data_IF_739498544615
#
_entry.id   IF_739498544615
#
_cell.length_a   1.000
_cell.length_b   1.000
_cell.length_c   1.000
_cell.angle_alpha   90.00
_cell.angle_beta   90.00
_cell.angle_gamma   90.00
#
_symmetry.space_group_name_H-M   'P 1'
#
loop_
_entity.id
_entity.type
_entity.pdbx_description
1 polymer ?
#
# COMPACT_ATOMS: atom_id res chain seq x y z
N UNK A 1 -4.77 2.42 -29.66
CA UNK A 1 -4.99 2.81 -28.16
C UNK A 1 -4.05 3.81 -27.77
N UNK A 2 -4.87 5.11 -27.34
CA UNK A 2 -4.04 5.98 -27.57
C UNK A 2 -2.95 5.89 -25.86
N UNK A 3 -1.90 6.34 -26.60
CA UNK A 3 -0.60 6.27 -25.43
C UNK A 3 -0.88 6.89 -23.86
N UNK A 4 -1.15 5.99 -22.62
CA UNK A 4 -1.61 7.09 -21.59
C UNK A 4 -0.07 6.69 -20.40
N UNK A 5 0.70 8.00 -20.24
CA UNK A 5 1.62 7.92 -19.32
C UNK A 5 1.31 8.00 -18.07
N UNK A 6 1.73 7.59 -17.01
CA UNK A 6 0.88 7.48 -15.90
C UNK A 6 2.65 7.30 -14.65
N UNK A 7 2.26 8.09 -13.94
CA UNK A 7 3.65 8.15 -12.92
C UNK A 7 2.86 8.26 -11.03
N UNK A 8 3.96 7.24 -10.68
CA UNK A 8 3.72 6.95 -9.28
C UNK A 8 4.36 7.13 -8.51
N UNK A 9 4.58 7.93 -7.15
CA UNK A 9 5.28 8.16 -6.27
C UNK A 9 5.06 7.06 -5.29
N UNK A 10 5.81 6.37 -4.59
CA UNK A 10 5.85 5.72 -3.09
C UNK A 10 7.15 6.36 -2.21
N UNK A 11 5.95 7.34 -1.49
CA UNK A 11 7.06 8.01 -0.18
C UNK A 11 6.93 6.82 1.30
N UNK A 12 7.71 5.91 1.16
CA UNK A 12 7.90 5.08 2.21
C UNK A 12 9.66 5.99 3.17
N UNK A 13 8.91 5.76 4.59
CA UNK A 13 9.83 6.22 5.62
C UNK A 13 11.35 5.89 5.43
N UNK A 14 11.97 4.93 4.76
CA UNK A 14 13.40 4.57 4.37
C UNK A 14 14.17 4.77 2.82
N UNK A 15 13.37 4.61 1.55
CA UNK A 15 12.91 4.72 0.86
C UNK A 15 11.84 6.07 -0.37
N UNK A 16 12.39 6.70 -1.15
CA UNK A 16 10.86 7.07 -2.11
C UNK A 16 11.46 6.63 -3.15
N UNK A 17 10.32 5.88 -3.84
CA UNK A 17 10.40 5.52 -5.13
C UNK A 17 9.49 6.38 -6.16
N UNK A 18 10.25 6.61 -7.06
CA UNK A 18 9.32 7.44 -8.39
C UNK A 18 9.53 6.34 -9.56
N UNK A 19 8.04 6.61 -10.39
CA UNK A 19 7.77 5.20 -11.23
C UNK A 19 7.20 5.92 -12.50
N UNK A 20 7.74 5.66 -13.42
CA UNK A 20 6.93 6.00 -14.71
C UNK A 20 6.75 5.28 -15.77
N UNK A 21 5.68 4.69 -15.97
CA UNK A 21 5.01 3.89 -17.13
C UNK A 21 4.07 4.29 -18.18
N UNK A 22 4.02 3.94 -19.35
CA UNK A 22 3.39 3.87 -20.15
C UNK A 22 2.15 2.93 -20.44
N UNK A 23 0.83 3.40 -20.02
CA UNK A 23 0.04 1.81 -19.90
C UNK A 23 -1.04 2.01 -20.64
N UNK A 24 -0.67 1.30 -21.65
CA UNK A 24 -1.90 0.95 -23.04
C UNK A 24 -3.28 -0.40 -22.39
N UNK A 25 -3.08 -0.85 -21.64
CA UNK A 25 -4.32 -1.60 -21.08
C UNK A 25 -3.38 -2.45 -19.30
N UNK A 26 -4.46 -3.21 -19.33
CA UNK A 26 -4.57 -3.30 -18.01
C UNK A 26 -3.30 -4.35 -17.55
N UNK A 27 -3.00 -5.21 -18.58
CA UNK A 27 -2.29 -6.01 -19.03
C UNK A 27 -0.68 -5.94 -19.72
N UNK A 28 -0.59 -4.56 -20.07
CA UNK A 28 -0.06 -3.76 -21.34
C UNK A 28 1.25 -2.68 -20.72
N UNK A 29 1.54 -2.40 -19.93
CA UNK A 29 2.51 -1.57 -18.90
C UNK A 29 4.00 -1.72 -19.04
N UNK A 30 4.29 -0.49 -19.61
CA UNK A 30 5.93 -0.75 -20.29
C UNK A 30 6.67 0.42 -18.88
N UNK A 31 6.93 0.23 -18.11
CA UNK A 31 8.21 0.91 -17.32
C UNK A 31 9.11 1.16 -18.26
N UNK A 32 8.82 2.98 -18.03
CA UNK A 32 10.09 3.98 -19.08
C UNK A 32 11.24 4.52 -18.43
N UNK A 33 10.99 4.25 -16.43
CA UNK A 33 11.76 4.53 -15.86
C UNK A 33 11.73 4.65 -14.10
N UNK A 34 12.32 4.54 -13.66
CA UNK A 34 12.33 4.45 -11.95
C UNK A 34 13.48 5.16 -11.27
N UNK A 35 12.97 6.08 -10.25
CA UNK A 35 13.99 7.04 -9.56
C UNK A 35 14.10 6.39 -7.68
N UNK A 36 14.77 5.88 -7.71
CA UNK A 36 14.67 5.24 -6.27
C UNK A 36 16.04 5.79 -5.73
N UNK A 37 15.72 6.74 -4.33
CA UNK A 37 16.70 7.35 -3.39
C UNK A 37 16.21 7.20 -1.70
N UNK A 38 17.20 7.21 -0.73
CA UNK A 38 17.11 7.32 0.23
C UNK A 38 16.14 8.92 0.52
N UNK A 39 15.04 7.62 1.58
CA UNK A 39 14.37 9.00 2.48
C UNK A 39 14.46 9.45 4.03
N UNK A 40 14.67 11.04 3.54
CA UNK A 40 14.35 11.77 5.17
C UNK A 40 13.11 12.65 5.32
N UNK A 41 13.48 13.13 6.37
CA UNK A 41 12.21 13.67 6.75
C UNK A 41 10.92 12.95 6.81
N UNK A 42 10.90 11.84 6.89
CA UNK A 42 9.40 10.94 7.34
C UNK A 42 9.94 10.18 8.42
N UNK A 43 8.81 9.76 9.10
CA UNK A 43 8.77 8.60 10.52
C UNK A 43 7.30 7.83 10.37
N UNK A 44 7.16 6.43 10.37
CA UNK A 44 6.36 5.97 10.57
C UNK A 44 5.28 6.24 9.64
N UNK A 45 5.41 6.43 8.27
CA UNK A 45 4.57 7.10 6.94
C UNK A 45 4.18 8.14 7.09
N UNK A 46 4.95 9.32 8.10
CA UNK A 46 4.35 10.42 8.26
C UNK A 46 5.43 11.60 7.58
N UNK A 47 5.03 12.65 7.30
CA UNK A 47 6.25 13.88 7.43
C UNK A 47 6.19 14.07 8.81
N UNK A 48 7.59 14.25 8.55
CA UNK A 48 8.09 14.93 10.09
C UNK A 48 9.13 16.36 10.06
N UNK A 49 10.10 16.29 9.21
CA UNK A 49 10.80 17.27 8.43
C UNK A 49 10.08 17.65 6.73
N UNK A 50 9.58 18.49 6.62
CA UNK A 50 9.08 19.26 5.49
C UNK A 50 10.20 19.56 3.94
N UNK A 51 11.07 19.68 4.57
CA UNK A 51 12.05 20.21 3.53
C UNK A 51 13.18 19.08 3.23
N UNK A 52 13.31 18.25 4.11
CA UNK A 52 14.31 16.66 3.95
C UNK A 52 13.55 15.91 2.91
N UNK A 53 12.29 16.08 2.98
CA UNK A 53 11.15 15.12 2.64
C UNK A 53 10.69 15.57 1.13
N UNK A 54 11.06 16.70 0.91
CA UNK A 54 10.88 17.64 -0.33
C UNK A 54 12.11 17.61 -1.25
N UNK A 55 13.14 17.76 -0.22
CA UNK A 55 14.78 17.28 -1.14
C UNK A 55 14.84 15.79 -1.63
N UNK A 56 14.47 14.67 -1.04
CA UNK A 56 14.18 13.29 -1.46
C UNK A 56 13.28 13.01 -2.69
N UNK A 57 12.08 13.88 -2.19
CA UNK A 57 11.10 13.67 -3.52
C UNK A 57 11.68 14.19 -4.38
N UNK A 58 12.21 15.36 -4.60
CA UNK A 58 12.77 16.08 -5.80
C UNK A 58 13.73 15.19 -6.45
N UNK A 59 14.58 14.26 -5.99
CA UNK A 59 15.75 13.71 -6.53
C UNK A 59 15.50 12.51 -7.21
N UNK A 60 14.12 11.97 -6.22
CA UNK A 60 13.44 10.48 -6.98
C UNK A 60 12.36 11.16 -8.22
N UNK A 61 12.04 11.87 -7.99
CA UNK A 61 11.58 12.35 -10.04
C UNK A 61 12.51 12.49 -10.78
N UNK A 62 13.45 13.72 -9.90
CA UNK A 62 14.56 13.93 -11.21
C UNK A 62 14.56 12.98 -11.99
N UNK A 63 15.51 11.42 -10.94
CA UNK A 63 15.83 10.77 -11.65
C UNK A 63 14.90 9.71 -12.65
N UNK A 64 14.30 9.52 -12.07
CA UNK A 64 12.83 8.83 -12.69
C UNK A 64 12.82 9.29 -14.27
N UNK A 65 12.53 10.91 -14.44
CA UNK A 65 12.71 11.97 -15.11
C UNK A 65 13.89 11.45 -16.00
N UNK A 66 14.85 11.63 -15.85
CA UNK A 66 16.27 11.60 -16.93
C UNK A 66 16.21 10.40 -17.14
N UNK A 67 15.95 8.59 -16.64
CA UNK A 67 16.21 7.75 -17.08
C UNK A 67 14.64 7.17 -18.32
N UNK A 68 13.68 8.27 -18.00
CA UNK A 68 12.18 8.02 -18.50
C UNK A 68 12.16 8.95 -20.06
N UNK A 69 13.07 9.98 -19.77
CA UNK A 69 13.30 10.85 -20.61
C UNK A 69 11.47 11.60 -20.92
N UNK A 70 10.84 11.60 -19.49
CA UNK A 70 9.85 12.22 -19.69
C UNK A 70 9.15 13.23 -18.93
N UNK A 71 8.67 14.47 -18.76
CA UNK A 71 8.55 15.09 -17.65
C UNK A 71 7.39 14.92 -16.81
N UNK A 72 7.61 14.62 -15.74
CA UNK A 72 6.58 14.65 -14.85
C UNK A 72 5.74 15.80 -14.46
N UNK A 73 4.33 15.77 -14.67
CA UNK A 73 3.53 16.86 -14.81
C UNK A 73 2.70 16.55 -13.56
N UNK A 74 2.19 15.60 -13.63
CA UNK A 74 0.95 14.76 -12.09
C UNK A 74 1.48 13.32 -11.66
N UNK A 75 1.35 13.34 -10.61
CA UNK A 75 1.53 11.56 -10.23
C UNK A 75 0.21 11.15 -9.40
N UNK A 76 0.12 9.64 -9.21
CA UNK A 76 -0.26 8.98 -8.29
C UNK A 76 0.29 9.02 -6.76
N UNK A 77 -0.08 9.46 -5.56
CA UNK A 77 1.06 9.40 -4.38
C UNK A 77 0.49 7.94 -3.37
N UNK A 78 1.09 6.97 -2.85
CA UNK A 78 1.05 6.18 -1.81
C UNK A 78 0.87 6.72 -0.63
N UNK A 79 -0.22 6.20 0.50
CA UNK A 79 -0.49 6.64 1.49
C UNK A 79 -0.31 5.88 2.74
N UNK A 80 0.41 5.73 3.67
CA UNK A 80 0.51 5.29 4.72
C UNK A 80 0.83 6.07 6.35
N UNK A 81 0.62 5.07 7.31
CA UNK A 81 0.41 5.87 8.27
C UNK A 81 -0.32 5.71 9.50
N UNK A 82 0.09 5.50 10.95
CA UNK A 82 -0.96 5.42 12.21
C UNK A 82 -2.03 6.10 11.97
N UNK A 83 -2.33 7.60 11.14
CA UNK A 83 -3.57 8.10 11.20
C UNK A 83 -4.54 7.67 10.26
N UNK A 84 -4.20 6.69 9.36
CA UNK A 84 -5.26 5.70 8.75
C UNK A 84 -5.89 5.18 9.53
N UNK A 85 -7.40 4.81 9.60
CA UNK A 85 -8.18 3.93 10.40
C UNK A 85 -9.61 3.51 9.01
N UNK A 86 -9.70 2.11 9.38
CA UNK A 86 -10.61 2.19 8.33
C UNK A 86 -12.29 1.14 9.45
N UNK A 87 -13.35 1.24 8.46
CA UNK A 87 -14.24 0.44 9.06
C UNK A 87 -15.29 -0.26 7.50
N UNK A 88 -16.02 -1.33 7.95
CA UNK A 88 -17.22 -1.22 7.16
C UNK A 88 -18.41 -0.52 7.91
N UNK A 89 -18.95 -0.39 6.38
CA UNK A 89 -20.44 0.23 6.60
C UNK A 89 -21.49 -0.35 5.39
N UNK A 90 -22.43 -0.55 6.00
CA UNK A 90 -24.03 -0.87 5.03
C UNK A 90 -24.49 0.56 4.60
N UNK A 91 -24.54 0.35 3.54
CA UNK A 91 -25.37 1.51 2.69
C UNK A 91 -26.66 0.86 2.25
N UNK A 92 -28.16 1.53 2.44
CA UNK A 92 -29.43 0.81 2.10
C UNK A 92 -30.04 1.53 1.41
N UNK A 93 -30.85 1.39 -0.07
CA UNK A 93 -31.80 2.03 -1.05
C UNK A 93 -33.18 1.16 -1.09
N UNK A 94 -33.95 2.10 -1.82
CA UNK A 94 -35.17 1.46 -1.73
C UNK A 94 -35.22 1.53 -3.45
N UNK A 95 -36.07 0.63 -4.14
CA UNK A 95 -36.05 0.55 -5.66
C UNK A 95 -37.63 0.95 -6.00
N UNK A 96 -37.75 1.94 -5.60
CA UNK A 96 -39.92 2.24 -5.87
C UNK A 96 -40.39 2.60 -7.19
N UNK A 97 -39.44 1.83 -8.24
CA UNK A 97 -40.28 1.86 -9.50
C UNK A 97 -41.12 0.53 -9.68
N UNK A 98 -42.47 0.87 -10.28
CA UNK A 98 -42.57 -0.32 -10.88
C UNK A 98 -42.14 -1.65 -11.72
N UNK A 99 -41.45 -1.13 -12.40
CA UNK A 99 -40.37 -2.23 -12.82
C UNK A 99 -39.35 -3.48 -12.42
N UNK A 100 -39.37 -2.16 -10.79
CA UNK A 100 -37.79 -3.13 -9.85
C UNK A 100 -37.29 -3.42 -10.32
N UNK A 101 -36.22 -2.80 -11.44
CA UNK A 101 -35.30 -2.61 -11.76
C UNK A 101 -34.06 -2.12 -11.20
N UNK A 102 -32.80 -2.63 -10.90
CA UNK A 102 -31.90 -2.19 -10.78
C UNK A 102 -31.13 -1.71 -11.90
N UNK A 103 -30.97 -0.02 -11.50
CA UNK A 103 -30.09 1.11 -12.67
C UNK A 103 -28.81 1.41 -11.84
N UNK A 104 -28.25 1.93 -12.81
CA UNK A 104 -26.63 2.87 -12.55
C UNK A 104 -26.89 3.86 -11.10
N UNK A 105 -27.78 4.36 -11.52
CA UNK A 105 -28.25 5.06 -10.73
C UNK A 105 -28.55 4.98 -8.95
N UNK A 106 -29.15 3.68 -9.19
CA UNK A 106 -29.55 3.34 -7.51
C UNK A 106 -28.01 2.36 -7.07
N UNK A 107 -26.84 2.23 -8.07
CA UNK A 107 -25.80 2.27 -7.45
C UNK A 107 -25.19 3.86 -6.88
N UNK A 108 -25.42 4.43 -7.45
CA UNK A 108 -24.64 6.06 -7.11
C UNK A 108 -25.38 6.13 -5.69
N UNK A 109 -26.58 5.69 -5.63
CA UNK A 109 -27.50 6.29 -4.45
C UNK A 109 -27.11 5.43 -3.16
N UNK A 110 -27.14 3.64 -3.29
CA UNK A 110 -26.50 3.35 -2.32
C UNK A 110 -25.61 3.15 -1.96
N UNK A 111 -24.30 3.57 -2.87
CA UNK A 111 -22.91 3.85 -2.43
C UNK A 111 -22.22 5.38 -1.89
N UNK A 112 -23.44 6.06 -2.34
CA UNK A 112 -23.77 7.66 -1.16
C UNK A 112 -23.89 7.43 0.02
N UNK A 113 -24.73 6.46 0.07
CA UNK A 113 -25.83 6.19 1.35
C UNK A 113 -24.56 5.47 2.52
N UNK A 114 -23.83 4.40 1.93
CA UNK A 114 -22.78 3.83 2.31
C UNK A 114 -21.47 4.79 2.70
N UNK A 115 -20.94 6.05 2.05
CA UNK A 115 -20.42 6.89 2.00
C UNK A 115 -20.77 7.92 3.61
N UNK A 116 -22.46 7.63 3.84
CA UNK A 116 -22.64 8.68 4.71
C UNK A 116 -22.24 8.12 6.08
N UNK A 117 -20.93 8.77 7.04
CA UNK A 117 -20.33 7.91 7.80
C UNK A 117 -19.98 9.14 8.48
N UNK A 118 -20.42 9.16 9.54
CA UNK A 118 -19.37 10.15 11.22
C UNK A 118 -18.31 9.75 10.89
N UNK A 119 -17.60 10.97 10.16
CA UNK A 119 -16.21 10.87 10.23
C UNK A 119 -15.58 11.65 11.52
N UNK A 120 -14.20 10.86 11.99
CA UNK A 120 -13.92 11.76 13.66
C UNK A 120 -13.55 13.34 13.14
N UNK A 121 -13.32 14.21 13.98
CA UNK A 121 -12.28 16.00 13.79
C UNK A 121 -11.15 15.19 13.14
N UNK A 122 -10.76 16.11 12.18
CA UNK A 122 -9.76 15.84 11.24
C UNK A 122 -9.19 15.12 10.68
N UNK A 123 -10.31 14.03 10.39
CA UNK A 123 -10.12 12.93 9.60
C UNK A 123 -11.48 12.89 8.38
N UNK A 124 -10.87 12.66 7.13
CA UNK A 124 -11.39 13.11 5.97
C UNK A 124 -11.00 11.28 5.39
N UNK A 125 -12.80 11.00 4.36
CA UNK A 125 -12.76 10.02 3.78
C UNK A 125 -11.94 9.70 2.69
N UNK A 126 -10.31 8.88 2.47
CA UNK A 126 -9.96 8.72 2.29
C UNK A 126 -10.37 7.52 0.66
N UNK A 127 -10.74 6.12 0.77
CA UNK A 127 -11.35 5.63 0.13
C UNK A 127 -12.73 4.96 0.45
N UNK A 128 -13.50 4.41 -0.69
CA UNK A 128 -14.72 4.14 -0.34
C UNK A 128 -15.35 2.62 -1.18
N UNK A 129 -14.36 1.23 -1.16
CA UNK A 129 -14.23 0.32 -1.53
C UNK A 129 -15.50 -0.61 -1.65
N UNK A 130 -16.72 -0.92 -2.60
CA UNK A 130 -17.84 -1.65 -2.72
C UNK A 130 -17.13 -3.41 -2.60
N UNK A 131 -17.55 -4.09 -1.72
CA UNK A 131 -17.18 -5.47 -1.15
C UNK A 131 -18.38 -6.34 -1.60
N UNK A 132 -19.61 -5.61 -1.43
CA UNK A 132 -20.57 -6.60 -2.58
C UNK A 132 -22.25 -5.81 -2.16
N UNK A 133 -23.11 -6.22 -2.73
CA UNK A 133 -24.31 -5.97 -3.08
C UNK A 133 -25.17 -6.98 -2.31
N UNK A 134 -26.07 -6.78 -2.14
CA UNK A 134 -27.55 -7.61 -1.85
C UNK A 134 -28.56 -6.96 -2.31
N UNK A 135 -29.56 -8.31 -2.79
CA UNK A 135 -30.79 -7.54 -3.26
C UNK A 135 -31.71 -7.89 -2.28
N UNK A 136 -32.82 -7.21 -1.83
CA UNK A 136 -33.92 -7.98 -1.07
C UNK A 136 -33.26 -8.42 0.10
N UNK A 137 -31.72 -8.07 1.12
CA UNK A 137 -31.64 -9.02 1.89
C UNK A 137 -30.97 -10.20 1.89
N UNK A 138 -30.72 -10.71 0.76
CA UNK A 138 -30.88 -12.14 0.17
C UNK A 138 -29.55 -12.18 -0.11
N UNK A 139 -28.90 -13.13 -1.53
CA UNK A 139 -27.74 -13.41 -1.55
C UNK A 139 -26.73 -12.24 -2.32
N UNK A 140 -25.30 -12.34 -2.03
CA UNK A 140 -24.18 -11.58 -2.06
C UNK A 140 -24.48 -11.22 -3.71
N UNK A 141 -24.45 -10.35 -4.42
CA UNK A 141 -24.43 -10.02 -5.96
C UNK A 141 -23.20 -9.28 -6.03
N UNK A 142 -22.28 -9.49 -7.53
CA UNK A 142 -21.33 -8.64 -8.07
C UNK A 142 -21.72 -7.53 -8.49
N UNK A 143 -22.57 -7.80 -9.36
CA UNK A 143 -23.29 -6.70 -10.27
C UNK A 143 -24.50 -6.62 -10.34
N UNK A 144 -25.45 -5.37 -9.37
CA UNK A 144 -26.72 -5.86 -9.64
C UNK A 144 -27.33 -5.00 -10.31
N UNK A 145 -26.77 -3.84 -11.29
CA UNK A 145 -27.36 -3.76 -12.70
C UNK A 145 -28.11 -4.65 -13.52
N UNK A 146 -29.08 -4.11 -13.66
CA UNK A 146 -30.02 -4.94 -14.63
C UNK A 146 -30.67 -6.35 -13.84
N UNK A 147 -30.91 -6.27 -12.67
CA UNK A 147 -31.36 -7.25 -11.66
C UNK A 147 -32.58 -6.66 -11.03
N UNK A 148 -33.58 -7.48 -11.12
CA UNK A 148 -34.93 -7.10 -10.18
C UNK A 148 -34.54 -6.95 -8.54
N UNK A 149 -35.34 -6.34 -8.16
CA UNK A 149 -35.28 -6.10 -6.80
C UNK A 149 -36.13 -4.90 -6.09
N UNK A 150 -36.30 -4.80 -5.13
CA UNK A 150 -37.22 -3.64 -3.97
C UNK A 150 -36.48 -2.58 -3.23
N UNK A 151 -35.09 -3.88 -2.64
CA UNK A 151 -34.27 -3.37 -2.04
C UNK A 151 -32.92 -3.38 -2.38
N UNK A 152 -31.78 -2.39 -2.68
CA UNK A 152 -30.07 -2.81 -2.77
C UNK A 152 -29.59 -2.37 -1.81
N UNK A 153 -28.55 -3.10 -0.81
CA UNK A 153 -27.66 -2.88 0.14
C UNK A 153 -26.54 -3.05 -0.90
N UNK A 154 -25.71 -2.38 -0.03
CA UNK A 154 -23.95 -2.68 -0.34
C UNK A 154 -23.34 -2.10 0.92
N UNK A 155 -22.15 -3.39 1.40
CA UNK A 155 -21.30 -3.36 2.30
C UNK A 155 -19.99 -3.01 1.42
N UNK A 156 -19.31 -1.67 2.02
CA UNK A 156 -18.37 -0.90 1.82
C UNK A 156 -17.16 -0.60 2.87
N UNK A 157 -16.37 -1.12 2.64
CA UNK A 157 -14.87 -0.68 3.31
C UNK A 157 -14.52 0.56 2.97
N UNK A 158 -14.82 1.39 4.40
CA UNK A 158 -14.25 2.83 4.28
C UNK A 158 -13.10 3.15 4.61
N UNK A 159 -11.99 3.93 4.52
CA UNK A 159 -10.70 4.31 5.12
C UNK A 159 -10.92 5.58 5.03
N UNK A 160 -9.83 5.85 6.35
CA UNK A 160 -10.11 7.50 6.42
C UNK A 160 -9.06 7.72 6.42
N UNK A 161 -8.42 9.52 6.89
CA UNK A 161 -6.83 9.24 6.95
C UNK A 161 -7.21 11.04 7.80
N UNK A 162 -5.96 11.45 8.31
CA UNK A 162 -5.63 12.39 8.95
C UNK A 162 -5.52 13.66 7.88
N UNK A 163 -6.28 14.94 7.86
CA UNK A 163 -6.45 16.21 7.19
C UNK A 163 -4.93 16.55 7.00
N UNK A 164 -4.22 16.63 8.04
CA UNK A 164 -3.12 17.76 8.50
C UNK A 164 -1.73 16.47 7.68
N UNK A 165 -1.93 15.23 8.08
CA UNK A 165 -0.55 13.88 7.53
C UNK A 165 -0.71 14.17 5.85
N UNK A 166 -2.07 13.91 5.27
CA UNK A 166 -2.07 13.51 3.90
C UNK A 166 -1.94 15.36 3.28
N UNK A 167 -2.21 16.23 3.80
CA UNK A 167 -1.94 17.70 3.29
C UNK A 167 -0.61 18.43 3.69
N UNK A 168 0.50 17.47 4.42
CA UNK A 168 1.94 18.08 4.37
C UNK A 168 2.51 17.07 3.38
N UNK A 169 2.14 15.57 3.29
CA UNK A 169 2.45 14.82 2.24
C UNK A 169 2.35 15.17 0.39
N UNK A 170 1.06 16.00 0.29
CA UNK A 170 0.62 16.80 -0.69
C UNK A 170 1.55 17.76 -0.90
N UNK A 171 1.76 18.77 0.36
CA UNK A 171 1.96 20.06 -0.05
C UNK A 171 4.02 19.74 -0.38
N UNK A 172 4.40 18.52 -0.14
CA UNK A 172 5.92 18.19 -0.48
C UNK A 172 5.66 18.05 -1.78
N UNK A 173 5.15 17.31 -2.23
CA UNK A 173 4.56 17.02 -3.78
C UNK A 173 4.40 18.33 -4.76
N UNK A 174 3.61 18.94 -4.67
CA UNK A 174 2.59 20.43 -5.07
C UNK A 174 4.20 21.52 -5.30
N UNK A 175 4.97 21.19 -3.96
CA UNK A 175 6.16 22.24 -3.86
C UNK A 175 7.58 22.19 -4.83
N UNK A 176 7.24 21.02 -5.61
CA UNK A 176 8.38 20.86 -6.68
C UNK A 176 7.80 20.55 -8.33
N UNK A 177 6.43 21.46 -8.29
CA UNK A 177 5.75 21.75 -9.25
C UNK A 177 4.90 20.21 -10.03
N UNK A 178 4.45 19.58 -9.02
CA UNK A 178 3.89 18.71 -10.05
C UNK A 178 3.07 17.97 -8.95
N UNK A 179 1.38 18.35 -9.65
CA UNK A 179 0.14 17.39 -8.84
C UNK A 179 -0.26 16.64 -8.57
N UNK A 180 -0.92 16.53 -7.87
CA UNK A 180 -0.81 15.00 -6.89
C UNK A 180 -2.12 15.04 -7.57
N UNK A 181 -2.57 13.63 -8.63
CA UNK A 181 -3.98 13.27 -9.15
C UNK A 181 -4.84 12.42 -8.61
N UNK A 182 -4.51 11.42 -7.76
CA UNK A 182 -4.50 10.42 -6.93
C UNK A 182 -4.03 10.01 -5.53
N UNK A 183 -4.47 9.84 -4.42
CA UNK A 183 -4.09 9.69 -3.14
C UNK A 183 -4.35 7.76 -3.12
N UNK A 184 -3.62 6.63 -3.01
CA UNK A 184 -4.08 5.36 -3.14
C UNK A 184 -3.24 5.03 -1.66
N UNK A 185 -4.29 4.25 -0.56
CA UNK A 185 -3.48 3.48 0.27
C UNK A 185 -2.71 2.92 0.19
N UNK A 186 -1.60 2.37 0.82
CA UNK A 186 -0.17 1.61 0.42
C UNK A 186 -0.78 -0.24 0.09
N UNK A 187 -1.42 -0.38 1.21
CA UNK A 187 -1.62 -1.81 1.18
C UNK A 187 -2.62 -2.09 0.12
N UNK A 188 -3.75 -1.53 -0.50
CA UNK A 188 -4.22 -1.64 -1.51
C UNK A 188 -3.66 -1.91 -2.97
N UNK A 189 -2.57 -0.85 -3.09
CA UNK A 189 -1.64 -1.09 -4.02
C UNK A 189 -0.59 -2.12 -4.04
N UNK A 190 0.03 -2.41 -3.25
CA UNK A 190 1.11 -3.50 -2.77
C UNK A 190 0.08 -4.65 -3.37
N UNK A 191 -1.19 -5.30 -2.79
CA UNK A 191 -2.19 -6.04 -2.86
C UNK A 191 -2.47 -6.62 -4.54
N UNK A 192 -1.80 -5.51 -5.14
CA UNK A 192 -2.42 -5.76 -6.80
C UNK A 192 -1.43 -6.06 -7.35
N UNK A 193 0.04 -6.00 -6.83
CA UNK A 193 1.06 -6.36 -7.34
C UNK A 193 1.71 -7.89 -7.15
N UNK A 194 1.28 -8.57 -5.44
CA UNK A 194 1.71 -9.38 -5.14
C UNK A 194 0.66 -10.11 -5.08
N UNK A 195 -0.94 -10.27 -4.89
CA UNK A 195 -1.97 -11.17 -4.98
C UNK A 195 -1.92 -11.50 -6.02
N UNK A 196 -2.23 -13.36 -6.04
CA UNK A 196 -3.12 -13.62 -7.17
C UNK A 196 -4.72 -13.51 -6.95
N UNK A 197 -5.39 -13.32 -8.35
CA UNK A 197 -6.42 -13.15 -8.02
C UNK A 197 -7.09 -14.33 -7.18
N UNK A 198 -7.09 -15.54 -7.61
CA UNK A 198 -7.45 -16.83 -6.36
C UNK A 198 -7.00 -16.42 -4.94
N UNK A 199 -6.31 -15.52 -4.98
CA UNK A 199 -5.92 -15.49 -3.08
C UNK A 199 -7.04 -14.13 -2.25
N UNK A 200 -7.15 -13.09 -3.79
CA UNK A 200 -7.91 -12.36 -3.13
C UNK A 200 -9.43 -12.67 -3.04
N UNK A 201 -9.91 -14.03 -4.31
CA UNK A 201 -11.24 -14.28 -3.89
C UNK A 201 -11.57 -15.23 -3.26
N UNK A 202 -10.32 -16.33 -2.83
CA UNK A 202 -11.09 -17.27 -1.19
C UNK A 202 -10.52 -16.85 -0.45
N UNK A 203 -9.59 -15.70 -0.09
CA UNK A 203 -9.27 -14.64 1.48
C UNK A 203 -7.76 -15.24 1.26
N UNK A 204 -7.13 -14.24 1.97
CA UNK A 204 -5.50 -14.35 1.90
C UNK A 204 -5.75 -12.73 3.05
N UNK A 205 -5.09 -13.19 3.90
CA UNK A 205 -4.08 -11.61 4.28
C UNK A 205 -2.43 -11.22 4.04
N UNK A 206 -2.06 -9.83 3.68
CA UNK A 206 -0.96 -9.46 3.20
C UNK A 206 -0.46 -8.54 4.38
N UNK A 207 0.46 -8.52 4.48
CA UNK A 207 1.66 -7.63 5.29
C UNK A 207 2.73 -6.77 4.69
N UNK A 208 2.73 -6.01 3.95
CA UNK A 208 3.60 -5.38 3.22
C UNK A 208 4.63 -4.64 4.50
N UNK A 209 5.87 -5.58 5.13
CA UNK A 209 6.74 -4.87 5.96
C UNK A 209 7.89 -3.82 5.69
N UNK A 210 7.39 -2.61 6.12
CA UNK A 210 8.55 -1.15 5.58
C UNK A 210 9.45 -1.19 6.07
N UNK A 211 10.50 0.36 5.94
CA UNK A 211 10.52 0.35 7.03
C UNK A 211 10.11 1.19 8.60
N UNK A 212 8.96 1.71 8.42
CA UNK A 212 8.62 2.36 9.70
C UNK A 212 6.98 2.01 9.51
N UNK A 213 6.38 1.28 8.98
CA UNK A 213 4.74 0.80 9.17
C UNK A 213 4.93 -0.81 8.32
N UNK A 214 4.38 -1.49 9.27
CA UNK A 214 3.46 -2.81 8.07
C UNK A 214 1.83 -2.58 8.23
N UNK A 215 1.91 -2.46 7.01
CA UNK A 215 0.43 -2.21 6.42
C UNK A 215 -0.36 -3.46 6.04
N UNK A 216 -1.55 -3.67 6.58
CA UNK A 216 -2.21 -5.07 6.74
C UNK A 216 -3.36 -4.89 5.87
N UNK A 217 -3.51 -5.76 4.74
CA UNK A 217 -4.89 -6.03 4.38
C UNK A 217 -4.91 -7.29 4.12
N UNK A 218 -6.36 -7.35 4.30
CA UNK A 218 -7.49 -8.61 4.29
C UNK A 218 -8.13 -8.46 2.66
N UNK A 219 -7.87 -9.42 2.23
CA UNK A 219 -9.00 -9.90 0.59
C UNK A 219 -9.81 -10.83 1.02
N UNK A 220 -10.82 -10.62 0.46
CA UNK A 220 -12.07 -12.23 0.50
C UNK A 220 -12.82 -11.70 -0.56
N UNK A 221 -13.26 -12.55 -1.43
CA UNK A 221 -14.30 -12.44 -2.14
C UNK A 221 -14.25 -11.60 -3.57
N UNK A 222 -13.09 -11.56 -3.80
CA UNK A 222 -12.54 -10.46 -4.74
C UNK A 222 -12.04 -9.10 -4.36
N UNK A 223 -12.41 -8.23 -2.82
CA UNK A 223 -12.45 -7.05 -2.72
C UNK A 223 -11.63 -7.33 -1.10
N UNK A 224 -11.23 -5.92 -0.76
CA UNK A 224 -10.94 -5.56 0.52
C UNK A 224 -11.63 -5.82 1.96
N UNK A 225 -11.49 -6.45 3.02
CA UNK A 225 -12.11 -6.57 3.62
C UNK A 225 -11.69 -6.29 5.20
N UNK A 226 -10.42 -5.64 5.39
CA UNK A 226 -10.04 -5.31 6.19
C UNK A 226 -8.79 -4.64 5.79
N UNK A 227 -8.47 -3.48 6.20
CA UNK A 227 -6.97 -2.90 6.39
C UNK A 227 -6.86 -2.39 7.68
N UNK A 228 -6.04 -2.44 8.40
CA UNK A 228 -4.17 -1.80 9.37
C UNK A 228 -3.15 -1.23 9.46
N UNK A 229 -2.99 -0.48 10.61
CA UNK A 229 -1.10 -0.17 9.96
C UNK A 229 -0.33 -0.48 11.22
N UNK A 230 0.59 -0.96 11.13
CA UNK A 230 0.56 -1.14 12.76
C UNK A 230 2.29 -0.37 12.45
N UNK A 231 2.39 0.62 13.40
CA UNK A 231 4.12 1.87 13.35
C UNK A 231 5.02 1.00 13.79
N UNK A 232 4.97 -0.20 13.30
CA UNK A 232 6.41 -1.23 14.06
C UNK A 232 6.74 -2.23 12.57
N UNK A 233 8.15 -1.86 11.99
CA UNK A 233 8.45 -2.31 11.27
C UNK A 233 10.08 -2.40 11.52
N UNK A 234 11.34 -2.75 10.35
CA UNK A 234 12.38 -3.02 9.84
C UNK A 234 13.19 -1.29 10.83
N UNK A 235 12.57 -0.69 11.09
CA UNK A 235 13.50 0.62 11.87
C UNK A 235 13.65 -0.29 13.49
N UNK A 236 12.50 -0.69 13.90
CA UNK A 236 12.52 -1.41 15.20
C UNK A 236 13.47 -2.40 15.11
N UNK A 237 12.98 -3.09 14.29
CA UNK A 237 14.59 -4.19 14.47
C UNK A 237 15.98 -3.82 14.00
N UNK A 238 16.27 -2.59 13.28
CA UNK A 238 17.44 -1.67 13.60
C UNK A 238 17.80 -1.46 14.72
N UNK A 239 16.98 -0.72 15.74
CA UNK A 239 16.83 -0.26 16.69
C UNK A 239 17.28 -0.79 17.43
N UNK A 240 16.58 -1.92 17.92
CA UNK A 240 17.02 -3.12 18.71
C UNK A 240 18.38 -3.84 18.53
N UNK A 241 18.41 -4.06 17.41
CA UNK A 241 20.42 -4.43 16.71
C UNK A 241 21.47 -3.50 17.45
N UNK A 242 21.04 -2.00 17.30
CA UNK A 242 21.46 -0.79 17.92
C UNK A 242 22.32 -0.69 19.25
N UNK A 243 21.24 -1.30 20.05
CA UNK A 243 20.57 -1.41 21.11
C UNK A 243 21.49 -2.29 22.04
N UNK A 244 20.92 -3.61 21.60
CA UNK A 244 21.56 -4.88 21.98
C UNK A 244 22.51 -5.40 21.94
N UNK A 245 23.74 -4.59 20.65
CA UNK A 245 25.07 -5.03 20.07
C UNK A 245 25.89 -3.85 20.57
N UNK A 246 25.19 -2.41 20.77
CA UNK A 246 26.29 -1.50 21.18
C UNK A 246 26.73 -0.91 20.21
N UNK A 247 25.74 -0.90 18.98
CA UNK A 247 26.63 -0.29 17.58
C UNK A 247 25.82 1.00 16.87
N UNK A 248 26.28 1.63 16.53
CA UNK A 248 25.70 2.74 15.82
C UNK A 248 24.09 2.27 14.64
N UNK A 249 23.62 3.22 15.05
CA UNK A 249 22.25 3.00 14.01
C UNK A 249 22.48 2.75 12.46
N UNK A 250 23.25 3.20 11.83
CA UNK A 250 23.58 2.98 10.55
C UNK A 250 24.52 1.68 10.42
N UNK A 251 25.50 1.19 11.34
CA UNK A 251 26.12 -0.16 11.21
C UNK A 251 25.12 -1.11 11.80
N UNK A 252 24.04 -1.24 12.60
CA UNK A 252 23.32 -1.99 12.78
C UNK A 252 21.88 -2.01 11.54
N UNK A 253 21.64 -0.83 10.77
CA UNK A 253 20.93 -1.39 9.41
C UNK A 253 21.95 -2.13 8.49
N UNK A 254 22.75 -1.57 8.30
CA UNK A 254 23.84 -2.61 7.03
C UNK A 254 24.06 -4.30 8.13
N UNK A 255 24.33 -4.45 8.91
CA UNK A 255 24.62 -5.87 9.47
C UNK A 255 22.93 -6.67 9.52
N UNK A 256 21.96 -5.93 9.81
CA UNK A 256 20.58 -6.10 9.25
C UNK A 256 20.06 -6.49 7.35
N UNK A 257 20.88 -6.00 7.24
CA UNK A 257 20.22 -6.23 5.34
C UNK A 257 21.35 -7.52 4.99
N UNK A 258 22.81 -7.09 5.73
CA UNK A 258 23.83 -8.42 5.16
C UNK A 258 23.82 -9.79 5.72
N UNK A 259 23.16 -9.89 7.22
CA UNK A 259 23.64 -10.94 7.82
C UNK A 259 21.53 -11.07 8.73
N UNK A 260 21.16 -10.46 8.43
CA UNK A 260 19.60 -10.74 9.40
C UNK A 260 19.12 -12.10 9.24
N UNK A 261 19.42 -12.87 10.19
CA UNK A 261 18.87 -14.33 9.81
C UNK A 261 17.60 -14.40 10.96
N UNK A 262 16.66 -14.82 10.90
CA UNK A 262 15.55 -15.39 11.79
C UNK A 262 15.63 -17.17 11.78
N UNK A 263 16.34 -17.91 11.07
CA UNK A 263 16.19 -19.39 11.65
C UNK A 263 17.58 -19.98 11.59
N UNK A 264 18.40 -18.77 12.65
CA UNK A 264 20.24 -19.70 12.24
C UNK A 264 20.76 -20.76 12.81
N UNK A 265 19.88 -21.88 12.92
CA UNK A 265 19.60 -22.65 13.56
C UNK A 265 20.08 -24.21 12.47
N UNK A 266 20.14 -23.62 10.74
CA UNK A 266 19.89 -24.44 10.02
C UNK A 266 21.35 -23.82 9.27
N UNK A 267 21.82 -23.33 9.59
CA UNK A 267 23.05 -22.49 9.10
C UNK A 267 24.32 -22.76 10.02
N UNK A 268 24.82 -24.03 10.21
CA UNK A 268 26.38 -23.86 11.19
C UNK A 268 27.38 -23.71 11.16
N UNK A 269 27.41 -23.15 9.74
CA UNK A 269 28.97 -22.74 8.86
C UNK A 269 29.33 -21.24 9.22
N UNK A 270 28.53 -20.45 9.33
CA UNK A 270 28.80 -18.97 9.48
C UNK A 270 29.91 -18.67 10.34
N UNK A 271 30.73 -17.54 10.86
CA UNK A 271 31.52 -17.69 11.83
C UNK A 271 30.67 -17.10 13.16
N UNK A 272 31.03 -17.09 14.13
CA UNK A 272 30.60 -17.10 15.65
C UNK A 272 30.26 -15.38 15.79
N UNK A 273 31.08 -14.80 15.03
CA UNK A 273 31.33 -13.47 15.04
C UNK A 273 31.12 -12.49 13.10
N UNK A 274 30.56 -11.53 12.74
CA UNK A 274 29.85 -10.96 11.46
C UNK A 274 30.77 -9.20 11.89
N UNK A 275 31.42 -9.36 10.47
CA UNK A 275 32.34 -8.04 10.97
C UNK A 275 31.54 -6.95 9.75
N UNK A 276 31.90 -5.92 9.67
CA UNK A 276 31.36 -4.85 9.08
C UNK A 276 32.71 -3.97 8.80
N UNK A 277 32.69 -3.61 7.49
CA UNK A 277 33.47 -1.98 7.79
C UNK A 277 33.93 -0.92 8.63
N UNK A 278 34.60 -0.70 9.37
CA UNK A 278 35.17 0.61 10.37
C UNK A 278 35.43 -0.30 11.63
N UNK A 279 35.47 -1.93 11.62
CA UNK A 279 36.22 -2.71 12.68
C UNK A 279 34.98 -3.09 13.42
N UNK A 280 33.77 -2.75 13.33
CA UNK A 280 32.82 -2.96 13.63
C UNK A 280 32.27 -4.48 13.98
N UNK A 281 32.08 -5.53 14.67
CA UNK A 281 32.17 -6.88 15.00
C UNK A 281 30.53 -7.26 15.99
N UNK A 282 30.13 -7.96 15.82
CA UNK A 282 29.24 -8.69 16.68
C UNK A 282 28.92 -10.17 16.77
N UNK A 283 28.07 -10.87 17.80
CA UNK A 283 27.96 -12.44 17.66
C UNK A 283 26.84 -12.27 16.76
N UNK A 284 26.99 -13.12 16.16
CA UNK A 284 26.07 -13.42 14.24
C UNK A 284 24.68 -14.23 15.64
N UNK A 285 24.92 -14.75 16.08
CA UNK A 285 23.72 -15.51 16.83
C UNK A 285 23.41 -14.33 17.75
N UNK A 286 23.59 -13.47 18.22
CA UNK A 286 22.62 -12.45 19.25
C UNK A 286 22.30 -11.39 18.35
N UNK A 287 23.04 -11.06 17.26
CA UNK A 287 22.12 -10.11 16.35
C UNK A 287 20.98 -11.04 15.42
N UNK A 288 20.83 -12.72 15.18
CA UNK A 288 19.83 -13.30 14.78
C UNK A 288 18.53 -13.58 15.75
N UNK A 289 19.21 -13.80 17.13
CA UNK A 289 18.17 -13.73 18.35
C UNK A 289 17.79 -12.38 18.33
N UNK A 290 18.32 -11.25 18.48
CA UNK A 290 17.18 -9.81 18.36
C UNK A 290 16.59 -9.98 17.24
N UNK A 291 16.48 -10.14 15.77
CA UNK A 291 15.91 -9.58 14.91
C UNK A 291 15.04 -11.25 14.90
N UNK A 292 15.25 -11.99 15.09
CA UNK A 292 13.86 -13.29 15.61
C UNK A 292 13.09 -12.81 16.78
N UNK A 293 13.22 -12.12 17.46
CA UNK A 293 12.73 -11.70 19.10
C UNK A 293 11.60 -10.90 18.26
N UNK A 294 12.15 -9.74 17.77
CA UNK A 294 10.76 -8.91 17.13
C UNK A 294 10.46 -9.02 16.08
N UNK A 295 10.81 -10.09 15.07
CA UNK A 295 9.92 -10.51 14.38
C UNK A 295 8.61 -11.64 14.69
N UNK A 296 8.71 -12.45 15.88
CA UNK A 296 8.08 -13.18 16.61
C UNK A 296 6.78 -12.09 16.71
N UNK A 297 7.82 -10.67 17.96
CA UNK A 297 6.56 -9.70 18.45
C UNK A 297 5.71 -9.46 17.35
N UNK A 298 6.45 -9.13 15.80
CA UNK A 298 5.34 -8.28 14.79
C UNK A 298 4.53 -9.08 14.33
N UNK A 299 4.71 -10.43 14.49
CA UNK A 299 3.82 -11.67 13.77
C UNK A 299 2.30 -12.25 14.99
N UNK A 300 2.44 -11.64 16.28
CA UNK A 300 1.49 -11.42 17.25
C UNK A 300 1.07 -9.88 17.10
N UNK A 301 1.39 -9.01 16.62
CA UNK A 301 1.15 -7.49 16.18
C UNK A 301 0.03 -7.76 15.66
N UNK A 302 0.20 -8.72 14.28
CA UNK A 302 -0.46 -8.54 12.95
C UNK A 302 -1.45 -9.59 13.50
N UNK A 303 -1.54 -10.45 14.05
CA UNK A 303 -3.19 -11.19 14.75
C UNK A 303 -3.51 -10.29 15.29
N UNK A 304 -3.44 -9.41 16.51
CA UNK A 304 -4.18 -8.42 17.59
C UNK A 304 -4.84 -7.20 16.09
N UNK A 305 -4.63 -7.13 15.17
CA UNK A 305 -5.06 -6.08 14.25
C UNK A 305 -6.08 -6.96 13.43
N UNK A 306 -5.96 -8.22 13.28
CA UNK A 306 -6.94 -8.99 12.52
C UNK A 306 -8.68 -8.97 13.01
N UNK A 307 -9.73 -8.71 12.81
CA UNK A 307 -11.25 -8.74 12.79
C UNK A 307 -11.84 -9.77 13.63
N UNK A 308 -11.11 -10.78 13.37
CA UNK A 308 -11.35 -12.79 14.24
C UNK A 308 -10.30 -13.06 14.24
N UNK A 309 -10.39 -14.17 15.69
CA UNK A 309 -9.71 -14.93 15.59
C UNK A 309 -9.75 -16.39 14.94
N UNK A 310 -10.67 -16.23 14.44
CA UNK A 310 -10.85 -17.32 13.24
C UNK A 310 -10.48 -16.96 12.08
N UNK A 311 -8.76 -17.21 11.98
CA UNK A 311 -7.93 -16.56 10.93
C UNK A 311 -7.80 -17.87 9.57
N UNK A 312 -8.11 -19.37 9.92
CA UNK A 312 -8.15 -20.31 8.62
C UNK A 312 -9.52 -19.65 8.01
N UNK A 313 -10.76 -19.23 8.57
CA UNK A 313 -11.96 -19.26 7.93
C UNK A 313 -11.80 -17.98 7.17
N UNK A 314 -11.12 -17.00 7.85
CA UNK A 314 -10.90 -15.68 7.42
C UNK A 314 -9.84 -15.10 6.01
N UNK A 315 -8.79 -16.22 6.09
CA UNK A 315 -7.50 -16.50 4.95
C UNK A 315 -7.17 -17.92 4.83
N UNK A 316 -8.05 -18.63 4.03
CA UNK A 316 -7.57 -19.78 3.87
C UNK A 316 -6.66 -20.21 2.81
N UNK A 317 -5.81 -18.89 2.14
CA UNK A 317 -4.55 -18.72 1.75
C UNK A 317 -3.41 -18.17 2.41
N UNK A 318 -3.69 -17.92 3.99
CA UNK A 318 -2.44 -17.87 4.71
C UNK A 318 -2.30 -16.18 4.31
N UNK A 319 -0.87 -16.32 4.67
CA UNK A 319 -0.42 -14.47 4.93
C UNK A 319 0.68 -14.63 4.16
N UNK A 320 0.87 -13.76 3.33
CA UNK A 320 1.87 -12.70 2.03
C UNK A 320 2.83 -11.80 2.84
N UNK A 321 3.81 -12.08 2.72
CA UNK A 321 4.39 -10.72 3.69
C UNK A 321 5.31 -10.14 2.12
N UNK A 322 5.19 -8.66 2.17
CA UNK A 322 6.40 -8.09 1.16
C UNK A 322 6.87 -6.81 2.23
N UNK A 323 7.31 -5.77 1.08
CA UNK A 323 7.89 -4.68 1.69
C UNK A 323 9.73 -5.12 1.85
N UNK A 324 10.36 -4.32 2.34
CA UNK A 324 11.85 -4.28 2.31
C UNK A 324 12.33 -5.14 3.72
N UNK A 325 11.52 -5.33 4.23
CA UNK A 325 11.79 -6.25 5.60
C UNK A 325 11.08 -7.73 5.53
N UNK A 326 10.41 -8.37 4.79
CA UNK A 326 10.12 -9.37 4.40
C UNK A 326 11.31 -9.69 3.11
N UNK A 327 12.70 -9.05 3.18
CA UNK A 327 13.49 -9.92 2.56
C UNK A 327 14.52 -10.53 3.60
N UNK A 328 14.26 -10.54 5.18
CA UNK A 328 14.89 -10.87 6.23
C UNK A 328 14.96 -12.63 5.79
N UNK A 329 15.59 -12.99 5.63
CA UNK A 329 16.11 -15.12 5.81
C UNK A 329 15.46 -15.75 7.03
N UNK A 330 14.76 -16.60 5.95
CA UNK A 330 13.93 -17.67 7.07
C UNK A 330 12.40 -16.50 7.75
N UNK A 331 12.01 -15.55 6.94
CA UNK A 331 11.07 -15.02 7.89
C UNK A 331 9.60 -15.67 7.22
N UNK A 332 9.54 -16.31 6.40
CA UNK A 332 8.34 -16.59 5.86
C UNK A 332 7.88 -17.98 6.57
N UNK A 333 9.22 -18.98 7.13
CA UNK A 333 9.31 -20.03 7.91
C UNK A 333 9.10 -19.42 9.39
N UNK A 334 9.42 -18.73 9.98
CA UNK A 334 9.48 -18.39 11.41
C UNK A 334 7.64 -17.99 11.15
N UNK A 335 7.50 -17.31 10.51
CA UNK A 335 5.86 -16.62 10.40
C UNK A 335 4.64 -18.00 10.50
N UNK A 336 5.49 -19.14 9.64
CA UNK A 336 4.58 -20.08 9.29
C UNK A 336 4.26 -21.31 10.88
N UNK A 337 5.59 -21.08 11.66
CA UNK A 337 5.73 -21.76 12.82
C UNK A 337 5.09 -20.87 14.06
N UNK A 338 5.34 -19.52 14.16
CA UNK A 338 4.91 -18.87 14.96
C UNK A 338 2.55 -19.04 14.48
N UNK A 339 2.35 -18.52 13.66
CA UNK A 339 0.93 -18.36 13.19
C UNK A 339 0.50 -19.90 13.04
N UNK A 340 1.07 -21.27 12.65
CA UNK A 340 0.41 -21.77 12.53
C UNK A 340 -0.40 -21.78 11.61
N UNK A 341 -0.25 -21.06 10.26
CA UNK A 341 -0.70 -21.26 8.86
C UNK A 341 0.25 -21.23 7.99
N UNK A 342 -0.50 -21.23 6.76
CA UNK A 342 0.70 -20.76 5.64
C UNK A 342 0.64 -19.24 5.42
N UNK A 343 2.60 -19.15 5.46
CA UNK A 343 2.86 -18.11 4.91
C UNK A 343 3.99 -18.04 4.04
N UNK A 344 3.73 -17.31 2.92
CA UNK A 344 4.50 -17.05 1.93
C UNK A 344 5.57 -15.76 1.12
N UNK A 345 6.69 -15.06 1.03
CA UNK A 345 6.68 -14.28 0.51
C UNK A 345 5.86 -13.70 -0.71
N UNK A 346 5.76 -12.27 -0.93
CA UNK A 346 5.04 -11.64 -1.83
C UNK A 346 5.98 -10.69 -2.50
N UNK A 347 6.08 -10.95 -4.03
CA UNK A 347 6.95 -10.44 -5.01
C UNK A 347 6.03 -9.68 -5.98
N UNK A 348 6.50 -8.78 -6.36
CA UNK A 348 5.56 -8.39 -7.80
C UNK A 348 5.36 -9.55 -8.99
N UNK A 349 4.25 -9.48 -9.20
CA UNK A 349 4.38 -11.09 -10.19
C UNK A 349 4.51 -10.60 -11.35
N UNK A 350 5.02 -9.48 -12.15
CA UNK A 350 4.86 -9.34 -13.19
C UNK A 350 4.57 -9.32 -14.35
N UNK A 351 3.11 -9.79 -14.19
CA UNK A 351 2.60 -9.81 -14.80
C UNK A 351 1.93 -8.94 -15.95
N UNK A 352 1.98 -8.57 -17.10
CA UNK A 352 1.64 -7.38 -18.08
C UNK A 352 3.04 -6.25 -17.97
N UNK A 353 3.50 -6.57 -17.32
CA UNK A 353 4.51 -5.38 -16.88
C UNK A 353 5.98 -5.73 -17.47
N UNK A 354 6.64 -4.75 -18.83
CA UNK A 354 7.79 -5.05 -18.35
C UNK A 354 8.30 -3.69 -19.44
N UNK A 355 9.72 -3.39 -19.35
CA UNK A 355 10.84 -2.52 -19.65
C UNK A 355 11.79 -2.58 -18.85
N UNK A 356 11.83 -1.59 -17.91
CA UNK A 356 12.64 -1.06 -16.54
C UNK A 356 12.46 -1.69 -15.32
N UNK A 357 12.51 -2.67 -15.21
CA UNK A 357 11.72 -3.73 -14.25
C UNK A 357 12.29 -4.42 -13.26
N UNK A 358 14.15 -4.69 -13.52
CA UNK A 358 14.93 -5.49 -12.97
C UNK A 358 14.55 -5.38 -11.50
N UNK A 359 14.53 -4.17 -10.57
CA UNK A 359 14.85 -3.78 -9.04
C UNK A 359 12.91 -3.89 -8.65
N UNK A 360 12.19 -4.16 -9.90
CA UNK A 360 10.46 -4.23 -9.58
C UNK A 360 9.93 -5.43 -9.28
N UNK A 361 10.72 -6.54 -9.28
CA UNK A 361 10.58 -7.90 -8.86
C UNK A 361 11.19 -8.19 -7.02
N UNK A 362 12.08 -7.14 -6.63
CA UNK A 362 12.13 -6.65 -4.52
C UNK A 362 10.52 -6.95 -4.54
N UNK A 363 10.40 -7.77 -3.25
CA UNK A 363 9.18 -7.11 -2.45
C UNK A 363 9.31 -5.85 -1.92
N UNK A 364 10.40 -5.16 -1.83
CA UNK A 364 10.45 -3.80 -1.41
C UNK A 364 10.13 -3.13 -2.19
N UNK A 365 9.73 -3.23 -3.37
CA UNK A 365 9.01 -2.45 -4.39
C UNK A 365 7.30 -2.99 -4.93
N UNK A 366 7.02 -3.94 -3.63
CA UNK A 366 5.33 -3.85 -4.04
C UNK A 366 4.62 -2.90 -4.36
N UNK A 367 4.94 -2.16 -3.39
CA UNK A 367 3.81 -0.39 -3.11
C UNK A 367 4.28 0.08 -4.59
N UNK A 368 5.36 0.15 -4.70
CA UNK A 368 5.70 1.23 -6.03
C UNK A 368 4.97 0.53 -7.46
N UNK A 369 5.40 -0.24 -7.49
CA UNK A 369 4.68 -1.58 -8.81
C UNK A 369 3.18 -1.36 -8.67
N UNK A 370 2.19 -1.68 -7.37
CA UNK A 370 1.03 -1.58 -7.00
C UNK A 370 0.29 -0.10 -7.62
N UNK A 371 1.00 0.49 -7.11
CA UNK A 371 0.55 1.98 -7.69
C UNK A 371 -0.02 2.29 -8.64
N UNK A 372 1.24 1.52 -10.15
CA UNK A 372 0.94 1.56 -11.21
C UNK A 372 -0.41 0.62 -11.88
N UNK A 373 -0.10 -0.65 -10.99
CA UNK A 373 -1.21 -1.73 -11.75
C UNK A 373 -2.59 -1.14 -10.65
N UNK A 374 -2.35 -0.99 -10.11
CA UNK A 374 -3.49 -0.19 -9.22
C UNK A 374 -4.08 1.17 -10.12
N UNK A 375 -3.53 2.21 -10.66
CA UNK A 375 -4.11 3.23 -11.86
C UNK A 375 -4.97 3.10 -12.69
N UNK A 376 -3.74 1.60 -13.53
CA UNK A 376 -4.09 0.94 -14.96
C UNK A 376 -5.52 -0.11 -14.46
N UNK A 377 -5.74 -0.67 -13.17
CA UNK A 377 -7.00 -1.56 -13.43
C UNK A 377 -8.06 -1.41 -12.52
N UNK A 378 -8.23 -0.08 -12.08
CA UNK A 378 -8.85 0.87 -11.34
C UNK A 378 -9.76 1.37 -12.00
N UNK A 379 -10.88 1.87 -11.88
CA UNK A 379 -11.42 3.13 -12.47
C UNK A 379 -11.81 4.09 -11.40
N UNK A 380 -12.07 3.63 -9.94
CA UNK A 380 -12.34 4.37 -8.73
C UNK A 380 -11.42 5.24 -8.41
N UNK A 381 -11.59 6.20 -8.62
CA UNK A 381 -10.37 7.30 -7.85
C UNK A 381 -10.70 7.65 -6.28
N UNK A 382 -9.73 7.85 -5.55
CA UNK A 382 -9.74 8.22 -3.98
C UNK A 382 -10.95 9.44 -3.68
N UNK A 383 -11.58 9.35 -2.62
CA UNK A 383 -12.80 9.95 -2.24
C UNK A 383 -11.64 11.45 -2.17
N UNK A 384 -10.77 11.92 -1.78
CA UNK A 384 -10.27 12.70 -1.32
C UNK A 384 -9.68 13.35 -2.34
N UNK A 385 -10.51 14.52 -2.59
CA UNK A 385 -10.29 15.15 -3.51
C UNK A 385 -9.45 16.51 -3.48
N UNK A 386 -7.73 16.22 -4.14
CA UNK A 386 -7.02 17.71 -3.75
C UNK A 386 -7.44 18.45 -4.59
N UNK A 387 -7.57 19.62 -3.81
CA UNK A 387 -7.41 21.10 -4.90
C UNK A 387 -6.43 21.31 -5.50
N UNK A 388 -6.57 21.52 -6.59
CA UNK A 388 -5.77 21.76 -7.59
C UNK A 388 -5.07 23.08 -7.47
N UNK A 389 -3.86 23.54 -6.65
CA UNK A 389 -3.44 24.80 -6.54
C UNK A 389 -2.64 25.14 -7.84
N UNK A 390 -3.40 26.48 -8.08
CA UNK A 390 -2.66 27.26 -9.19
C UNK A 390 -3.61 28.33 -9.66
N UNK A 391 -3.48 29.56 -9.83
CA UNK A 391 -4.53 30.37 -11.11
C UNK A 391 -5.17 30.05 -12.19
N UNK A 392 -4.14 28.97 -13.02
CA UNK A 392 -3.79 28.16 -13.73
C UNK A 392 -5.17 27.06 -14.00
N UNK A 393 -5.19 26.48 -13.00
CA UNK A 393 -6.27 25.42 -12.85
C UNK A 393 -7.71 26.25 -12.58
N UNK A 394 -8.07 27.00 -12.23
CA UNK A 394 -9.66 27.54 -12.64
C UNK A 394 -9.82 27.89 -14.24
N UNK A 395 -8.60 28.49 -14.50
CA UNK A 395 -8.92 28.70 -16.20
C UNK A 395 -9.53 27.39 -17.12
N UNK A 396 -8.37 26.62 -16.84
CA UNK A 396 -8.61 25.41 -17.71
C UNK A 396 -10.15 24.61 -16.71
N UNK A 397 -10.34 24.69 -16.06
CA UNK A 397 -12.33 23.98 -15.71
C UNK A 397 -12.99 24.65 -16.04
N UNK A 398 -12.39 26.18 -16.55
CA UNK A 398 -13.52 26.62 -16.96
C UNK A 398 -13.71 26.90 -18.56
N UNK A 399 -13.03 26.55 -18.85
CA UNK A 399 -12.61 26.51 -20.65
C UNK A 399 -13.31 25.24 -20.68
N UNK A 400 -13.10 24.42 -20.33
CA UNK A 400 -13.48 22.82 -20.53
C UNK A 400 -15.02 22.56 -19.94
N UNK A 401 -16.06 23.50 -19.32
CA UNK A 401 -17.05 23.57 -19.50
C UNK A 401 -18.23 24.67 -20.54
N UNK A 402 -16.83 25.18 -21.16
CA UNK A 402 -17.69 26.32 -22.44
C UNK A 402 -17.58 25.57 -23.42
N UNK A 403 -16.66 24.03 -23.38
CA UNK A 403 -16.84 23.77 -24.88
C UNK A 403 -17.40 22.00 -24.62
N UNK A 404 -18.19 21.79 -23.65
CA UNK A 404 -18.83 20.69 -23.41
C UNK A 404 -20.52 20.90 -23.51
N UNK A 405 -20.86 22.60 -24.29
CA UNK A 405 -21.84 22.22 -24.76
C UNK A 405 -22.69 21.55 -25.87
#
# INVERSE_FOLDING_TARGET
MAKKIVSAIDVGTTKIATIVANVRSQDDIEVLGVGVVPSHGLHKGIVVNMEEAKASITESVRDAQRISGMRIDSVNVGVTGRHITSLNNRGVVSIPRDDRLVRPQDLKRVLSAARSVSVPEGKRLLHAIPRYYTLNGEERVKKPVGMHGTRLDVETHIITASVSSVQNLVKCVHSIGVEVEDLILEPLAAGEAVLTQQERESGVIMADIGGGTTDIAVFRDGSIYHTAIIPVAGYQVTSDIAIGLGLPFNIAEKMKKGYGNVTPGLDTSKADEVGIENGHSASYRDLCDIVRSRMEELFELILLEMPTTDYQTLAPCGLVLTGGTANLTGLAELGKSVLRFQVRKGQPLGVGIYGITDILYDAAYATTTGLILWQARNKERSAWQVKRGGILGSFVSLFRRLFRA
#
